data_IF_597861866358
#
_entry.id   IF_597861866358
#
_cell.length_a   1.000
_cell.length_b   1.000
_cell.length_c   1.000
_cell.angle_alpha   90.00
_cell.angle_beta   90.00
_cell.angle_gamma   90.00
#
_symmetry.space_group_name_H-M   'P 1'
#
loop_
_entity.id
_entity.type
_entity.pdbx_description
1 polymer ?
#
# COMPACT_ATOMS: atom_id res chain seq x y z
N UNK A 1 11.09 19.67 -6.46
CA UNK A 1 10.81 18.97 -4.89
C UNK A 1 12.06 18.77 -3.96
N UNK A 2 12.25 18.84 -3.19
CA UNK A 2 13.08 18.47 -2.29
C UNK A 2 12.95 17.30 -1.34
N UNK A 3 14.19 16.43 -1.22
CA UNK A 3 14.23 15.30 -0.62
C UNK A 3 12.95 15.71 0.68
N UNK A 4 13.32 16.83 1.70
CA UNK A 4 12.34 16.43 2.64
C UNK A 4 10.84 16.71 2.21
N UNK A 5 10.38 17.47 1.21
CA UNK A 5 9.02 17.18 0.41
C UNK A 5 8.75 16.48 0.07
N UNK A 6 9.41 15.30 -0.04
CA UNK A 6 9.75 13.85 -1.04
C UNK A 6 8.98 12.87 0.14
N UNK A 7 9.42 13.42 1.39
CA UNK A 7 9.53 12.62 2.36
C UNK A 7 8.28 12.98 3.31
N UNK A 8 7.79 14.04 3.20
CA UNK A 8 6.29 14.01 4.16
C UNK A 8 5.42 13.96 2.79
N UNK A 9 5.68 14.19 2.46
CA UNK A 9 4.77 13.16 0.96
C UNK A 9 4.18 11.57 1.04
N UNK A 10 5.34 11.23 0.77
CA UNK A 10 5.43 9.41 1.12
C UNK A 10 4.61 9.55 2.44
N UNK A 11 5.32 9.80 3.69
CA UNK A 11 4.58 9.78 4.93
C UNK A 11 3.03 9.54 5.10
N UNK A 12 2.60 11.33 4.05
CA UNK A 12 0.59 11.07 4.22
C UNK A 12 0.18 9.68 2.81
N UNK A 13 1.23 9.51 1.82
CA UNK A 13 0.64 7.96 1.28
C UNK A 13 0.46 7.24 2.67
N UNK A 14 1.56 6.73 2.74
CA UNK A 14 1.58 5.41 4.00
C UNK A 14 0.34 5.65 4.88
N UNK A 15 0.18 6.91 5.19
CA UNK A 15 -1.03 6.71 6.06
C UNK A 15 -2.38 6.62 5.95
N UNK A 16 -2.40 7.14 4.47
CA UNK A 16 -3.63 6.84 3.39
C UNK A 16 -3.71 5.63 3.43
N UNK A 17 -3.06 4.94 2.33
CA UNK A 17 -2.75 3.23 2.72
C UNK A 17 -2.89 2.43 3.71
N UNK A 18 -3.05 3.33 5.06
CA UNK A 18 -3.09 2.33 6.40
C UNK A 18 -5.06 1.95 7.03
N UNK A 19 -5.74 3.18 5.98
CA UNK A 19 -7.04 3.66 5.51
C UNK A 19 -7.57 2.15 4.67
N UNK A 20 -6.93 1.45 3.85
CA UNK A 20 -7.41 0.66 2.85
C UNK A 20 -7.34 -0.53 3.28
N UNK A 21 -8.82 -1.53 3.27
CA UNK A 21 -8.88 -2.77 4.09
C UNK A 21 -8.95 -3.50 2.95
N UNK A 22 -8.51 -4.68 2.55
CA UNK A 22 -8.91 -6.25 2.10
C UNK A 22 -10.38 -6.56 2.63
N UNK A 23 -11.47 -6.89 1.94
CA UNK A 23 -12.53 -7.00 2.38
C UNK A 23 -12.46 -8.14 3.17
N UNK A 24 -11.97 -9.32 3.49
CA UNK A 24 -11.70 -10.37 3.96
C UNK A 24 -11.29 -10.65 5.11
N UNK A 25 -9.94 -9.37 5.23
CA UNK A 25 -8.84 -9.09 6.21
C UNK A 25 -8.89 -8.06 7.03
N UNK A 26 -9.17 -7.94 8.80
CA UNK A 26 -9.40 -7.06 9.10
C UNK A 26 -8.02 -6.16 9.40
N UNK A 27 -7.13 -6.19 8.33
CA UNK A 27 -6.08 -5.57 8.74
C UNK A 27 -5.63 -4.75 7.52
N UNK A 28 -5.39 -3.46 7.64
CA UNK A 28 -5.00 -2.55 6.25
C UNK A 28 -3.68 -3.25 5.67
N UNK A 29 -3.83 -2.61 4.13
CA UNK A 29 -3.11 -3.35 2.64
C UNK A 29 -1.43 -2.88 3.76
N UNK A 30 -1.34 -1.90 4.30
CA UNK A 30 0.32 -1.64 4.29
C UNK A 30 0.68 -2.33 5.34
N UNK A 31 0.07 -2.65 6.43
CA UNK A 31 0.81 -3.65 7.84
C UNK A 31 0.33 -5.13 7.24
N UNK A 32 -0.20 -5.51 6.03
CA UNK A 32 -0.20 -6.55 5.42
C UNK A 32 0.81 -6.96 4.99
N UNK A 33 1.50 -5.78 4.53
CA UNK A 33 3.18 -5.91 3.07
C UNK A 33 2.67 -6.17 1.96
N UNK A 34 1.72 -5.71 1.41
CA UNK A 34 1.06 -5.68 0.36
C UNK A 34 1.99 -4.00 -0.41
N UNK A 35 2.35 -3.65 -0.19
CA UNK A 35 2.96 -2.52 -0.65
C UNK A 35 3.85 -2.67 -0.78
N UNK A 36 4.95 -2.71 -1.94
CA UNK A 36 6.65 -3.05 -1.89
C UNK A 36 7.13 -2.32 -1.98
N UNK A 37 6.41 -0.76 -3.20
CA UNK A 37 7.22 0.44 -3.58
C UNK A 37 6.58 1.87 -3.46
N UNK A 38 6.70 2.76 -3.20
CA UNK A 38 6.50 3.98 -3.09
C UNK A 38 7.19 4.92 -3.92
N UNK A 39 6.84 5.13 -5.07
CA UNK A 39 7.81 5.93 -5.17
C UNK A 39 6.98 7.50 -5.51
N UNK A 40 7.55 8.88 -5.10
CA UNK A 40 7.38 9.91 -5.71
C UNK A 40 7.97 11.07 -5.96
N UNK A 41 7.72 10.93 -7.76
CA UNK A 41 8.70 11.63 -8.76
C UNK A 41 8.69 13.19 -8.55
N UNK A 42 9.43 13.96 -9.35
CA UNK A 42 9.71 15.20 -9.42
C UNK A 42 8.52 16.57 -9.49
N UNK A 43 7.81 15.80 -10.35
CA UNK A 43 6.16 15.92 -10.86
C UNK A 43 4.97 15.86 -10.34
N UNK A 44 5.22 15.38 -8.65
CA UNK A 44 4.49 14.79 -7.46
C UNK A 44 3.56 13.66 -8.10
N UNK A 45 3.67 12.97 -9.23
CA UNK A 45 3.33 12.22 -9.45
C UNK A 45 3.76 11.25 -8.47
N UNK A 46 2.97 10.03 -8.55
CA UNK A 46 3.65 8.61 -7.55
C UNK A 46 3.20 7.40 -8.12
N UNK A 47 4.00 6.78 -7.99
CA UNK A 47 4.00 5.15 -8.33
C UNK A 47 4.10 4.31 -7.02
N UNK A 48 3.32 3.35 -7.27
CA UNK A 48 2.81 2.50 -6.45
C UNK A 48 3.32 0.97 -7.08
N UNK A 49 3.71 0.18 -6.26
CA UNK A 49 3.50 -1.06 -6.45
C UNK A 49 3.00 -1.99 -5.79
N UNK A 50 2.33 -2.45 -5.86
CA UNK A 50 1.70 -3.80 -5.03
C UNK A 50 1.34 -4.80 -5.07
N UNK A 51 1.14 -5.91 -4.28
CA UNK A 51 0.48 -7.42 -4.55
C UNK A 51 -0.56 -7.59 -3.67
N UNK A 52 -1.29 -8.93 -3.72
CA UNK A 52 -2.16 -9.35 -2.89
C UNK A 52 -1.93 -10.17 -2.18
N UNK A 53 -2.59 -11.02 -1.86
CA UNK A 53 -2.57 -11.95 -0.58
C UNK A 53 -2.77 -13.62 -1.48
N UNK A 54 -3.37 -13.62 -2.64
CA UNK A 54 -3.50 -14.55 -3.78
C UNK A 54 -3.69 -14.25 -4.74
N UNK A 55 -3.49 -14.61 -5.73
CA UNK A 55 -3.27 -14.41 -7.30
C UNK A 55 -4.67 -13.87 -7.70
N UNK A 56 -5.55 -14.58 -7.50
CA UNK A 56 -6.57 -14.41 -8.03
C UNK A 56 -8.15 -13.69 -7.13
N UNK A 57 -7.67 -12.89 -6.35
CA UNK A 57 -8.27 -12.33 -5.92
C UNK A 57 -9.42 -11.60 -6.34
N UNK A 58 -10.97 -12.12 -6.57
CA UNK A 58 -11.99 -11.15 -7.13
C UNK A 58 -12.23 -9.76 -7.14
N UNK A 59 -11.52 -9.42 -5.78
CA UNK A 59 -11.51 -8.39 -5.09
C UNK A 59 -10.32 -7.19 -5.43
N UNK A 60 -9.34 -7.66 -6.30
CA UNK A 60 -8.08 -6.94 -6.75
C UNK A 60 -8.34 -5.81 -7.39
N UNK A 61 -8.73 -5.77 -8.26
CA UNK A 61 -9.23 -4.31 -9.28
C UNK A 61 -9.79 -3.68 -8.03
N UNK A 62 -11.07 -3.96 -7.55
CA UNK A 62 -11.42 -2.89 -6.42
C UNK A 62 -10.36 -2.59 -5.40
N UNK A 63 -9.62 -3.56 -4.75
CA UNK A 63 -8.73 -2.87 -4.50
C UNK A 63 -7.60 -1.68 -4.89
N UNK A 64 -7.19 -1.99 -5.92
CA UNK A 64 -6.09 -1.53 -6.57
C UNK A 64 -6.98 -0.10 -7.37
N UNK A 65 -8.00 0.10 -7.42
CA UNK A 65 -8.73 1.66 -7.57
C UNK A 65 -9.10 2.38 -6.49
N UNK A 66 -9.36 1.59 -5.29
CA UNK A 66 -9.60 2.25 -4.00
C UNK A 66 -8.12 2.83 -3.70
N UNK A 67 -6.73 2.38 -3.81
CA UNK A 67 -5.31 2.60 -3.69
C UNK A 67 -5.04 3.44 -4.60
N UNK A 68 -5.49 3.92 -5.85
CA UNK A 68 -5.32 4.91 -6.73
C UNK A 68 -6.21 5.88 -6.26
N UNK A 69 -7.55 6.29 -6.09
CA UNK A 69 -8.22 7.05 -5.59
C UNK A 69 -7.64 7.68 -4.69
N UNK A 70 -7.50 7.08 -3.68
CA UNK A 70 -7.24 7.58 -1.84
C UNK A 70 -5.68 8.47 -2.05
N UNK A 71 -4.73 7.60 -2.87
CA UNK A 71 -3.59 8.50 -2.90
C UNK A 71 -3.28 10.09 -4.03
N UNK A 72 -4.41 9.60 -5.06
CA UNK A 72 -4.90 10.71 -5.47
C UNK A 72 -5.62 11.55 -5.13
N UNK A 73 -6.08 11.61 -3.68
CA UNK A 73 -6.66 12.25 -2.92
C UNK A 73 -5.81 13.02 -2.04
N UNK A 74 -4.40 12.76 -2.20
CA UNK A 74 -3.19 13.53 -0.98
C UNK A 74 -3.36 15.18 -1.11
N UNK A 75 -3.25 15.84 -0.57
CA UNK A 75 -2.57 17.59 -0.59
C UNK A 75 -1.35 17.18 -1.29
N UNK A 76 -1.28 17.42 -2.88
CA UNK A 76 0.17 17.73 -3.00
C UNK A 76 0.44 16.72 -4.27
N UNK A 77 -0.15 15.61 -4.60
CA UNK A 77 -0.39 14.44 -5.17
C UNK A 77 -0.66 15.06 -6.89
N UNK A 78 -0.09 14.88 -7.66
CA UNK A 78 -0.82 15.09 -9.17
C UNK A 78 -1.56 14.21 -9.57
N UNK A 79 -1.10 12.81 -9.63
CA UNK A 79 -1.62 11.37 -9.97
C UNK A 79 -0.93 10.25 -9.46
N UNK A 80 -1.68 8.95 -9.29
CA UNK A 80 -0.97 8.14 -9.13
C UNK A 80 -1.22 6.91 -10.09
N UNK A 81 -0.25 6.02 -10.15
CA UNK A 81 -0.08 4.76 -10.75
C UNK A 81 0.05 3.35 -9.74
N UNK A 82 -0.93 2.68 -9.64
CA UNK A 82 -0.85 1.63 -9.02
C UNK A 82 -0.40 0.65 -10.07
N UNK A 83 1.00 -0.44 -9.83
CA UNK A 83 1.16 -1.67 -10.61
C UNK A 83 0.93 -3.01 -9.52
N UNK A 84 0.39 -4.09 -10.07
CA UNK A 84 0.09 -5.04 -9.39
C UNK A 84 1.50 -5.68 -9.79
N UNK A 85 2.50 -6.29 -8.75
CA UNK A 85 3.18 -7.05 -9.13
C UNK A 85 3.11 -8.55 -8.33
N UNK A 86 4.02 -9.55 -8.72
CA UNK A 86 3.61 -10.82 -7.83
C UNK A 86 5.17 -11.45 -7.37
N UNK A 87 6.16 -10.75 -7.55
CA UNK A 87 8.11 -11.13 -7.26
C UNK A 87 8.05 -9.65 -6.44
N UNK A 88 8.69 -10.13 -5.39
CA UNK A 88 8.93 -11.30 -4.49
C UNK A 88 7.13 -12.04 -4.27
N UNK A 89 7.08 -13.14 -4.37
CA UNK A 89 5.55 -13.72 -3.74
C UNK A 89 5.19 -13.31 -2.08
N UNK A 90 4.11 -12.72 -1.84
CA UNK A 90 3.71 -12.59 -0.63
C UNK A 90 4.00 -13.47 0.16
N UNK A 91 4.34 -13.09 1.68
CA UNK A 91 3.90 -14.70 2.47
C UNK A 91 3.95 -13.80 3.78
N UNK A 92 3.30 -14.09 5.26
CA UNK A 92 2.75 -13.91 6.31
C UNK A 92 3.89 -12.96 6.83
N UNK A 93 5.37 -13.34 6.81
CA UNK A 93 5.90 -12.65 7.47
C UNK A 93 6.24 -11.47 6.56
N UNK A 94 5.74 -10.67 5.57
CA UNK A 94 5.75 -9.89 5.33
C UNK A 94 4.91 -8.30 5.81
N UNK A 95 4.03 -9.17 6.50
CA UNK A 95 3.02 -8.22 7.84
C UNK A 95 3.79 -7.93 8.54
N UNK A 96 3.42 -6.56 9.47
CA UNK A 96 3.88 -5.85 10.63
C UNK A 96 3.37 -6.67 11.63
N UNK A 97 4.36 -6.07 12.88
CA UNK A 97 4.31 -6.93 14.20
C UNK A 97 2.84 -6.63 14.50
N UNK A 98 2.07 -5.26 14.40
CA UNK A 98 0.68 -5.20 14.77
C UNK A 98 -0.07 -6.04 13.93
N UNK A 99 0.02 -6.79 12.72
CA UNK A 99 -0.57 -6.83 11.53
C UNK A 99 -0.71 -8.52 12.18
N UNK A 100 0.27 -9.13 12.27
CA UNK A 100 0.52 -10.14 12.84
C UNK A 100 -0.26 -10.70 14.06
N UNK A 101 0.11 -9.50 15.20
CA UNK A 101 -0.69 -10.03 16.61
C UNK A 101 -2.51 -9.87 16.16
N UNK A 102 -2.97 -8.68 15.57
CA UNK A 102 -4.02 -8.83 15.18
C UNK A 102 -4.69 -9.91 14.64
N UNK A 103 -4.28 -10.71 13.82
CA UNK A 103 -4.33 -11.76 13.30
C UNK A 103 -4.31 -13.27 13.89
N UNK A 104 -3.51 -13.51 14.84
CA UNK A 104 -3.38 -13.73 16.06
C UNK A 104 -2.02 -14.89 15.46
N UNK A 105 -1.11 -14.60 14.86
CA UNK A 105 -0.01 -15.08 14.91
C UNK A 105 0.87 -14.74 15.90
N UNK A 106 2.17 -15.46 16.18
CA UNK A 106 3.04 -15.09 16.62
C UNK A 106 3.98 -14.19 16.20
N UNK A 107 4.45 -13.37 17.24
CA UNK A 107 5.53 -12.66 17.05
C UNK A 107 7.24 -12.93 17.27
N UNK A 108 7.87 -13.21 16.38
CA UNK A 108 9.08 -13.17 17.32
C UNK A 108 9.99 -12.27 17.08
#
# INVERSE_FOLDING_TARGET
MSEEEKYLLEERIVEVLKTVYDPEIPVNIYDLGLIYRIEVMEDSSVEIDMTLTAPNCPAADFIMEDVRLRVEGVSGVTSATVNLVFEPEWDKDMMSDEAKLDLGFDVD
#
